data_IF_278797540332
#
_entry.id   IF_278797540332
#
_cell.length_a   1.000
_cell.length_b   1.000
_cell.length_c   1.000
_cell.angle_alpha   90.00
_cell.angle_beta   90.00
_cell.angle_gamma   90.00
#
_symmetry.space_group_name_H-M   'P 1'
#
loop_
_entity.id
_entity.type
_entity.pdbx_description
1 polymer ?
#
# COMPACT_ATOMS: atom_id res chain seq x y z
N UNK A 1 -34.19 4.41 17.58
CA UNK A 1 -32.31 3.74 17.81
C UNK A 1 -32.60 2.39 17.07
N UNK A 2 -31.15 2.84 16.30
CA UNK A 2 -31.15 1.86 15.09
C UNK A 2 -29.94 1.12 16.11
N UNK A 3 -30.58 -0.37 16.42
CA UNK A 3 -29.77 -1.88 16.95
C UNK A 3 -28.48 -1.82 15.37
N UNK A 4 -27.46 -0.97 16.34
CA UNK A 4 -26.32 -1.67 15.87
C UNK A 4 -25.94 -3.07 16.50
N UNK A 5 -25.78 -3.96 15.03
CA UNK A 5 -25.75 -5.33 14.84
C UNK A 5 -23.92 -5.17 15.32
N UNK A 6 -23.92 -5.81 16.42
CA UNK A 6 -22.41 -6.31 17.07
C UNK A 6 -21.76 -7.26 16.31
N UNK A 7 -21.61 -7.31 15.57
CA UNK A 7 -21.09 -8.26 14.47
C UNK A 7 -19.96 -8.50 14.84
N UNK A 8 -18.86 -9.40 15.46
CA UNK A 8 -17.88 -9.50 16.03
C UNK A 8 -16.60 -9.25 15.40
N UNK A 9 -16.38 -8.64 15.75
CA UNK A 9 -15.16 -8.18 15.13
C UNK A 9 -14.01 -9.44 14.95
N UNK A 10 -12.97 -9.35 13.37
CA UNK A 10 -12.01 -10.31 12.31
C UNK A 10 -11.27 -10.59 13.54
N UNK A 11 -10.59 -11.66 13.48
CA UNK A 11 -9.59 -12.42 14.69
C UNK A 11 -8.24 -11.69 13.49
N UNK A 12 -7.29 -11.03 14.31
CA UNK A 12 -6.10 -10.45 13.70
C UNK A 12 -5.31 -11.59 13.18
N UNK A 13 -5.38 -12.93 13.22
CA UNK A 13 -5.15 -14.36 12.31
C UNK A 13 -5.61 -14.37 11.35
N UNK A 14 -7.19 -14.05 11.22
CA UNK A 14 -7.64 -14.32 9.95
C UNK A 14 -7.55 -13.17 9.02
N UNK A 15 -7.25 -12.12 9.09
CA UNK A 15 -7.01 -10.94 8.53
C UNK A 15 -5.88 -11.30 7.69
N UNK A 16 -4.34 -11.70 8.84
CA UNK A 16 -3.22 -11.76 8.46
C UNK A 16 -3.56 -12.98 7.44
N UNK A 17 -4.30 -13.92 7.95
CA UNK A 17 -3.87 -15.72 7.00
C UNK A 17 -4.62 -14.90 5.11
N UNK A 18 -5.47 -14.17 5.57
CA UNK A 18 -6.25 -14.00 4.24
C UNK A 18 -5.21 -12.74 3.11
N UNK A 19 -4.52 -11.95 4.04
CA UNK A 19 -4.05 -10.91 3.41
C UNK A 19 -2.27 -11.51 2.63
N UNK A 20 -1.67 -12.46 3.59
CA UNK A 20 -0.87 -13.50 3.18
C UNK A 20 -1.25 -14.07 1.75
N UNK A 21 -2.19 -15.00 2.10
CA UNK A 21 -2.35 -15.39 0.99
C UNK A 21 -2.81 -14.65 -0.12
N UNK A 22 -3.22 -13.38 -0.05
CA UNK A 22 -3.87 -12.74 -1.37
C UNK A 22 -2.28 -12.19 -2.04
N UNK A 23 -1.30 -11.87 -0.90
CA UNK A 23 0.39 -11.47 -1.24
C UNK A 23 0.75 -12.40 -2.33
N UNK A 24 0.81 -13.89 -1.62
CA UNK A 24 1.27 -15.07 -2.11
C UNK A 24 0.76 -15.65 -3.80
N UNK A 25 -0.46 -15.33 -3.81
CA UNK A 25 -0.89 -15.76 -4.83
C UNK A 25 -0.86 -14.94 -5.87
N UNK A 26 -0.63 -13.29 -5.55
CA UNK A 26 -0.45 -12.17 -6.87
C UNK A 26 0.95 -12.11 -7.22
N UNK A 27 2.00 -12.59 -6.32
CA UNK A 27 3.49 -12.84 -6.15
C UNK A 27 3.66 -13.73 -6.96
N UNK A 28 2.99 -15.25 -6.63
CA UNK A 28 3.41 -16.70 -7.41
C UNK A 28 2.54 -16.47 -9.05
N UNK A 29 1.49 -15.37 -9.20
CA UNK A 29 0.56 -15.45 -10.28
C UNK A 29 2.02 -14.67 -11.32
N UNK A 30 2.51 -13.62 -10.61
CA UNK A 30 3.42 -12.46 -11.44
C UNK A 30 4.84 -13.79 -11.83
N UNK A 31 5.19 -13.86 -10.80
CA UNK A 31 6.75 -15.20 -10.38
C UNK A 31 6.21 -16.14 -12.24
N UNK A 32 5.34 -16.54 -11.82
CA UNK A 32 5.04 -17.47 -12.94
C UNK A 32 5.27 -17.32 -14.38
N UNK A 33 4.47 -15.99 -14.77
CA UNK A 33 4.55 -15.34 -15.99
C UNK A 33 5.89 -14.50 -15.94
N UNK A 34 7.05 -14.12 -15.25
CA UNK A 34 7.97 -13.88 -15.43
C UNK A 34 9.00 -14.93 -15.83
N UNK A 35 9.08 -16.24 -15.34
CA UNK A 35 9.86 -17.37 -15.75
C UNK A 35 9.18 -17.72 -17.32
N UNK A 36 8.08 -17.61 -17.07
CA UNK A 36 7.49 -18.05 -19.14
C UNK A 36 8.26 -17.08 -19.65
N UNK A 37 8.24 -15.97 -19.64
CA UNK A 37 9.13 -15.36 -20.62
C UNK A 37 10.69 -15.11 -20.33
N UNK A 38 11.45 -15.80 -19.28
CA UNK A 38 12.75 -16.05 -19.17
C UNK A 38 12.63 -17.53 -20.11
N UNK A 39 11.97 -18.14 -19.79
CA UNK A 39 12.14 -19.48 -20.55
C UNK A 39 11.81 -19.98 -21.70
N UNK A 40 11.06 -19.12 -22.59
CA UNK A 40 10.21 -18.53 -23.63
C UNK A 40 10.78 -17.58 -24.59
N UNK A 41 11.46 -16.56 -24.05
CA UNK A 41 12.07 -15.23 -24.84
C UNK A 41 10.58 -14.83 -25.78
N UNK A 42 9.61 -15.12 -25.42
CA UNK A 42 7.81 -14.64 -26.21
C UNK A 42 7.73 -13.56 -25.74
N UNK A 43 7.37 -12.37 -26.66
CA UNK A 43 7.04 -11.12 -26.49
C UNK A 43 5.69 -10.70 -26.09
N UNK A 44 4.91 -11.85 -25.75
CA UNK A 44 3.39 -11.90 -25.43
C UNK A 44 3.63 -12.35 -23.68
N UNK A 45 4.29 -13.07 -23.23
CA UNK A 45 5.06 -13.50 -22.03
C UNK A 45 5.59 -12.84 -21.24
N UNK A 46 6.28 -11.63 -21.71
CA UNK A 46 6.79 -10.66 -21.62
C UNK A 46 5.72 -9.52 -21.21
N UNK A 47 4.77 -9.46 -22.07
CA UNK A 47 3.63 -8.15 -21.46
C UNK A 47 2.73 -8.51 -20.50
N UNK A 48 2.25 -10.02 -20.53
CA UNK A 48 1.69 -10.23 -19.19
C UNK A 48 2.86 -10.26 -18.09
N UNK A 49 4.09 -10.47 -17.98
CA UNK A 49 4.59 -10.46 -16.92
C UNK A 49 4.94 -8.98 -16.50
N UNK A 50 4.80 -8.31 -17.06
CA UNK A 50 4.62 -6.37 -16.81
C UNK A 50 3.64 -6.07 -16.61
N UNK A 51 2.22 -6.43 -17.21
CA UNK A 51 1.43 -5.81 -16.70
C UNK A 51 0.97 -6.57 -15.27
N UNK A 52 1.21 -8.21 -15.17
CA UNK A 52 1.21 -8.36 -13.92
C UNK A 52 2.35 -7.76 -12.61
N UNK A 53 2.84 -7.60 -13.26
CA UNK A 53 3.94 -7.10 -12.07
C UNK A 53 3.34 -5.44 -11.84
N UNK A 54 2.90 -4.56 -12.96
CA UNK A 54 2.17 -3.34 -12.25
C UNK A 54 1.17 -3.72 -11.67
N UNK A 55 0.27 -4.86 -11.37
CA UNK A 55 -0.91 -4.94 -10.58
C UNK A 55 -0.71 -5.24 -9.46
N UNK A 56 0.49 -6.44 -9.20
CA UNK A 56 1.08 -7.19 -8.09
C UNK A 56 1.49 -5.61 -7.19
N UNK A 57 2.67 -5.17 -7.61
CA UNK A 57 3.28 -4.14 -7.06
C UNK A 57 2.33 -3.30 -6.20
N UNK A 58 1.20 -2.83 -6.74
CA UNK A 58 0.34 -2.01 -6.63
C UNK A 58 -0.35 -2.39 -5.30
N UNK A 59 -1.22 -3.70 -5.39
CA UNK A 59 -1.72 -4.43 -4.19
C UNK A 59 -0.56 -4.74 -2.99
N UNK A 60 0.73 -4.88 -3.35
CA UNK A 60 1.52 -5.22 -2.10
C UNK A 60 1.87 -3.92 -1.61
N UNK A 61 1.98 -2.88 -2.03
CA UNK A 61 2.07 -1.28 -2.09
C UNK A 61 1.04 -1.08 -0.96
N UNK A 62 -0.03 -1.52 -1.17
CA UNK A 62 -1.35 -1.03 -0.79
C UNK A 62 -1.65 -1.93 1.01
N UNK A 63 -1.33 -3.32 0.67
CA UNK A 63 -1.34 -4.40 1.49
C UNK A 63 -0.56 -3.52 2.49
N UNK A 64 1.10 -3.29 2.58
CA UNK A 64 2.02 -2.95 3.62
C UNK A 64 1.77 -1.75 3.86
N UNK A 65 1.18 -0.99 3.12
CA UNK A 65 0.90 0.86 3.77
C UNK A 65 -0.46 0.35 4.47
N UNK A 66 -1.25 -0.26 4.46
CA UNK A 66 -2.74 -0.38 5.67
C UNK A 66 -2.22 -1.17 6.68
N UNK A 67 -1.15 -1.95 6.82
CA UNK A 67 -1.11 -2.99 7.56
C UNK A 67 0.20 -2.20 8.25
N UNK A 68 1.01 -1.10 7.99
CA UNK A 68 1.79 -0.17 8.55
C UNK A 68 0.96 0.64 9.37
N UNK A 69 -0.12 1.32 9.03
CA UNK A 69 -0.86 1.95 9.61
C UNK A 69 -1.37 1.54 10.50
N UNK A 70 -2.05 0.14 10.42
CA UNK A 70 -2.29 -0.79 11.55
C UNK A 70 -1.45 -0.64 13.01
N UNK A 71 -0.31 -1.08 12.15
CA UNK A 71 1.01 -1.24 13.10
C UNK A 71 1.39 -0.27 14.05
N UNK A 72 1.46 0.66 13.37
CA UNK A 72 1.92 2.72 14.06
C UNK A 72 0.55 2.49 15.06
N UNK A 73 -0.94 2.49 14.37
CA UNK A 73 -1.60 2.64 15.66
C UNK A 73 -1.27 1.76 17.05
N UNK A 74 -1.37 0.83 16.53
CA UNK A 74 -1.12 -0.08 17.47
C UNK A 74 -0.06 0.09 18.97
N UNK A 75 1.21 0.34 18.06
CA UNK A 75 2.26 0.33 18.70
C UNK A 75 2.24 1.96 19.42
N UNK A 76 1.16 2.80 19.58
CA UNK A 76 1.56 3.88 19.92
C UNK A 76 -0.01 3.89 20.79
N UNK A 77 -0.85 2.77 20.85
CA UNK A 77 -1.70 2.28 22.00
C UNK A 77 -3.10 2.95 21.34
N UNK A 78 -3.22 3.29 20.47
CA UNK A 78 -4.53 3.64 19.99
C UNK A 78 -5.62 2.97 19.43
N UNK A 79 -6.68 3.25 19.62
CA UNK A 79 -7.94 2.68 19.50
C UNK A 79 -8.42 1.99 18.07
N UNK A 80 -8.16 1.11 17.77
CA UNK A 80 -7.94 0.47 16.07
C UNK A 80 -8.77 -0.38 15.78
N UNK A 81 -9.60 -0.42 16.17
CA UNK A 81 -10.66 -1.78 15.80
C UNK A 81 -10.68 -2.17 14.48
N UNK A 82 -11.22 -3.20 14.34
CA UNK A 82 -10.77 -4.26 13.00
C UNK A 82 -11.93 -4.05 11.94
N UNK A 83 -11.85 -3.58 10.73
CA UNK A 83 -13.55 -4.15 9.94
C UNK A 83 -13.06 -5.03 9.24
N UNK A 84 -14.14 -5.62 8.89
CA UNK A 84 -14.52 -6.98 8.25
C UNK A 84 -14.08 -6.75 6.88
N UNK A 85 -13.25 -6.86 6.12
CA UNK A 85 -13.47 -6.73 4.73
C UNK A 85 -14.36 -7.47 3.93
N UNK A 86 -14.97 -6.28 2.84
CA UNK A 86 -16.19 -6.73 1.57
C UNK A 86 -15.52 -7.12 0.50
N UNK A 87 -15.82 -8.39 -0.21
CA UNK A 87 -15.75 -8.72 -0.99
C UNK A 87 -13.71 -8.83 -1.12
N UNK A 88 -13.25 -8.01 -2.21
CA UNK A 88 -11.84 -7.95 -2.75
C UNK A 88 -11.26 -6.70 -2.58
N UNK A 89 -11.95 -5.93 -1.09
CA UNK A 89 -11.46 -4.77 -0.34
C UNK A 89 -10.66 -5.42 0.52
N UNK A 90 -9.12 -4.59 0.60
CA UNK A 90 -7.83 -4.84 1.70
C UNK A 90 -8.07 -4.89 2.78
N UNK A 91 -7.28 -5.23 3.63
CA UNK A 91 -7.27 -4.65 5.28
C UNK A 91 -7.74 -3.42 5.49
N UNK A 92 -8.76 -3.50 6.09
CA UNK A 92 -8.93 -1.89 6.73
C UNK A 92 -9.38 -2.13 8.38
N UNK A 93 -8.74 -0.77 8.84
CA UNK A 93 -9.29 -0.71 10.58
C UNK A 93 -10.25 1.22 10.89
N UNK A 94 -10.60 1.07 11.64
CA UNK A 94 -11.28 2.02 11.64
C UNK A 94 -10.26 2.94 12.89
N UNK A 95 -10.10 4.24 12.87
CA UNK A 95 -9.28 5.27 13.37
C UNK A 95 -9.93 6.70 13.91
N UNK A 96 -10.69 7.00 15.11
CA UNK A 96 -11.74 8.28 15.40
C UNK A 96 -10.78 8.90 15.90
N UNK A 97 -10.90 10.14 15.64
CA UNK A 97 -10.22 11.07 16.59
C UNK A 97 -10.65 11.24 17.22
N UNK A 98 -11.71 11.27 17.61
CA UNK A 98 -12.91 11.49 19.26
C UNK A 98 -11.78 10.46 20.14
N UNK A 99 -11.58 9.30 19.78
CA UNK A 99 -10.98 8.27 20.97
C UNK A 99 -9.28 8.23 20.61
N UNK A 100 -8.60 8.71 20.20
CA UNK A 100 -7.48 8.93 19.94
C UNK A 100 -6.76 10.16 20.16
N UNK A 101 -5.54 10.42 20.10
CA UNK A 101 -4.99 11.00 19.79
C UNK A 101 -3.90 12.09 19.22
N UNK A 102 -3.60 13.28 18.98
CA UNK A 102 -3.16 13.64 17.62
C UNK A 102 -1.63 12.88 17.57
N UNK A 103 -0.86 12.88 18.55
CA UNK A 103 0.24 12.16 18.65
C UNK A 103 0.23 10.79 18.35
N UNK A 104 -1.01 9.69 18.41
CA UNK A 104 -1.42 8.72 17.71
C UNK A 104 -1.66 8.52 16.37
N UNK A 105 -2.40 9.13 16.04
CA UNK A 105 -2.56 9.89 14.57
C UNK A 105 -0.97 9.85 13.74
N UNK A 106 0.12 10.79 14.36
CA UNK A 106 1.55 10.54 14.04
C UNK A 106 2.17 9.33 13.43
N UNK A 107 1.93 8.50 15.40
CA UNK A 107 2.62 6.97 14.84
C UNK A 107 1.88 6.33 13.93
N UNK A 108 0.56 6.16 13.54
CA UNK A 108 -0.19 5.38 12.70
C UNK A 108 0.22 6.03 11.22
N UNK A 109 0.62 7.38 11.11
CA UNK A 109 1.00 7.76 9.76
C UNK A 109 2.06 7.19 9.34
N UNK A 110 3.10 7.90 10.36
CA UNK A 110 4.55 6.76 10.28
C UNK A 110 4.73 5.14 9.93
N UNK A 111 3.67 4.48 10.94
CA UNK A 111 3.85 3.44 10.70
C UNK A 111 3.38 2.99 9.00
N UNK A 112 2.68 3.65 8.27
CA UNK A 112 2.23 3.72 6.75
C UNK A 112 3.50 4.15 5.94
N UNK A 113 3.85 4.70 6.22
CA UNK A 113 5.64 5.44 5.52
C UNK A 113 6.63 4.35 5.81
N UNK A 114 6.69 4.01 6.86
CA UNK A 114 7.73 3.30 6.87
C UNK A 114 7.60 1.62 6.61
N UNK A 115 6.56 1.17 6.49
CA UNK A 115 6.17 -0.36 5.72
C UNK A 115 5.67 -0.38 4.47
N UNK A 116 5.81 0.68 3.46
CA UNK A 116 5.95 1.01 2.37
C UNK A 116 7.28 1.27 1.54
N UNK A 117 7.44 1.98 2.32
CA UNK A 117 9.31 2.10 1.92
C UNK A 117 9.91 0.61 2.60
N UNK A 118 10.02 0.54 3.49
CA UNK A 118 10.44 -0.57 3.67
C UNK A 118 10.29 -2.25 2.95
N UNK A 119 9.10 -2.00 2.18
CA UNK A 119 9.03 -2.93 0.83
C UNK A 119 9.32 -2.52 -0.41
N UNK A 120 9.44 -1.67 -0.56
CA UNK A 120 10.71 -1.09 -1.55
C UNK A 120 11.94 -1.08 -1.11
N UNK A 121 12.06 -1.58 -0.04
CA UNK A 121 13.68 -1.37 0.32
C UNK A 121 13.89 -2.80 -0.05
N UNK A 122 13.21 -4.04 0.42
CA UNK A 122 12.97 -5.42 0.65
C UNK A 122 12.98 -5.85 -0.88
N UNK A 123 12.38 -5.23 -1.89
CA UNK A 123 12.47 -5.61 -3.11
C UNK A 123 13.65 -5.30 -3.50
N UNK A 124 14.48 -4.17 -3.70
CA UNK A 124 15.98 -3.30 -4.46
C UNK A 124 16.54 -4.32 -3.88
N UNK A 125 16.58 -5.45 -2.46
CA UNK A 125 17.80 -5.74 -2.07
C UNK A 125 17.97 -7.30 -2.30
N UNK A 126 16.72 -7.83 -2.64
CA UNK A 126 16.50 -9.36 -3.05
C UNK A 126 15.92 -9.46 -4.62
N UNK A 127 15.27 -8.50 -5.55
CA UNK A 127 15.05 -8.59 -6.67
C UNK A 127 16.84 -8.71 -7.41
N UNK A 128 16.78 -9.44 -8.14
CA UNK A 128 17.97 -9.70 -9.24
C UNK A 128 17.80 -8.55 -10.47
N UNK A 129 17.10 -8.15 -10.73
CA UNK A 129 16.54 -7.03 -12.25
C UNK A 129 17.03 -7.78 -13.34
N UNK A 130 17.03 -9.05 -13.08
CA UNK A 130 17.86 -9.84 -14.76
C UNK A 130 16.55 -9.85 -15.71
N UNK A 131 15.29 -9.51 -15.50
CA UNK A 131 13.71 -9.05 -16.68
C UNK A 131 13.50 -8.01 -16.43
N UNK A 132 12.71 -7.26 -17.54
CA UNK A 132 11.86 -6.32 -17.11
C UNK A 132 10.54 -6.28 -16.15
N UNK A 133 10.31 -7.70 -16.32
CA UNK A 133 8.78 -8.02 -14.98
C UNK A 133 9.60 -7.92 -13.57
N UNK A 134 10.71 -7.88 -13.23
CA UNK A 134 10.75 -7.74 -11.77
C UNK A 134 11.81 -6.37 -11.90
N UNK A 135 11.93 -5.16 -13.12
CA UNK A 135 12.20 -3.67 -12.83
C UNK A 135 10.54 -3.09 -12.80
N UNK A 136 9.46 -3.47 -13.31
CA UNK A 136 8.33 -3.13 -13.84
C UNK A 136 7.13 -3.58 -12.37
N UNK A 137 8.05 -4.55 -11.14
CA UNK A 137 7.38 -5.01 -10.28
C UNK A 137 7.88 -3.75 -9.15
N UNK A 138 9.07 -3.47 -8.81
CA UNK A 138 9.80 -2.63 -8.08
C UNK A 138 9.48 -1.05 -8.51
N UNK A 139 9.20 -0.90 -10.10
CA UNK A 139 9.02 0.46 -10.32
C UNK A 139 7.95 0.61 -9.90
N UNK A 140 6.58 0.04 -10.30
CA UNK A 140 5.25 -0.32 -9.52
C UNK A 140 5.08 0.47 -7.99
N UNK A 141 5.82 -0.65 -7.53
CA UNK A 141 5.89 -0.57 -5.96
C UNK A 141 6.32 1.06 -5.53
N UNK A 142 7.73 1.56 -6.38
CA UNK A 142 7.84 2.96 -6.38
C UNK A 142 6.85 4.10 -6.22
N UNK A 143 6.35 3.96 -7.69
CA UNK A 143 5.28 4.53 -8.36
C UNK A 143 4.29 4.39 -7.07
N UNK A 144 4.06 3.56 -6.10
CA UNK A 144 2.90 3.37 -5.49
C UNK A 144 3.35 4.62 -3.91
N UNK A 145 4.26 3.67 -4.02
CA UNK A 145 5.11 4.55 -2.66
C UNK A 145 5.58 6.08 -2.95
N UNK A 146 5.71 6.82 -3.76
CA UNK A 146 5.11 7.88 -4.01
C UNK A 146 4.44 8.38 -4.48
N UNK A 147 3.15 8.42 -4.94
CA UNK A 147 1.38 8.31 -5.12
C UNK A 147 1.48 8.89 -3.09
N UNK A 148 1.56 7.45 -2.21
CA UNK A 148 0.81 7.22 -0.75
C UNK A 148 2.09 8.58 -0.18
N UNK A 149 3.03 8.82 -0.50
CA UNK A 149 3.81 10.02 0.09
C UNK A 149 4.08 11.56 -0.06
N UNK A 150 3.27 11.31 -1.40
CA UNK A 150 2.78 12.65 -1.46
C UNK A 150 1.30 13.11 -0.99
N UNK A 151 0.48 12.77 -0.61
CA UNK A 151 -0.58 12.25 0.08
C UNK A 151 -0.39 12.39 1.68
N UNK A 152 0.44 11.76 2.63
CA UNK A 152 0.87 11.43 3.63
C UNK A 152 1.28 12.99 4.21
N UNK A 153 2.54 13.15 3.39
CA UNK A 153 3.30 14.57 3.49
C UNK A 153 2.89 15.56 3.70
N UNK A 154 1.56 15.84 3.17
CA UNK A 154 0.76 17.01 3.21
C UNK A 154 0.13 16.73 4.20
N UNK A 155 -0.87 15.78 4.72
CA UNK A 155 -1.14 15.84 6.02
C UNK A 155 -0.26 15.80 7.52
N UNK A 156 0.77 15.20 7.53
CA UNK A 156 2.00 15.22 8.38
C UNK A 156 2.62 16.43 8.74
N UNK A 157 2.54 17.04 7.70
CA UNK A 157 2.87 18.53 7.74
C UNK A 157 2.13 19.46 8.18
N UNK A 158 0.82 19.09 7.53
CA UNK A 158 -0.53 20.60 8.23
C UNK A 158 -1.19 19.95 10.03
N UNK A 159 -0.66 18.60 10.16
CA UNK A 159 -1.17 18.02 11.81
C UNK A 159 0.30 18.41 12.58
N UNK A 160 1.77 18.17 12.14
CA UNK A 160 3.05 18.45 13.15
C UNK A 160 2.91 20.02 12.87
N UNK A 161 1.91 21.27 12.06
CA UNK A 161 1.77 22.46 12.49
C UNK A 161 0.77 22.55 13.46
N UNK A 162 0.37 21.62 14.08
CA UNK A 162 -1.11 22.04 14.63
C UNK A 162 -2.25 21.88 14.57
N UNK A 163 -2.55 21.45 12.84
CA UNK A 163 -3.61 21.32 12.77
C UNK A 163 -4.36 20.28 13.05
N UNK A 164 -5.93 20.07 13.00
CA UNK A 164 -6.85 19.05 13.39
C UNK A 164 -7.02 17.97 12.63
N UNK A 165 -6.44 16.87 12.34
CA UNK A 165 -6.32 15.87 11.75
C UNK A 165 -7.28 15.58 10.76
N UNK A 166 -8.95 15.91 11.30
CA UNK A 166 -9.93 15.13 11.20
C UNK A 166 -10.39 16.02 10.07
N UNK A 167 -9.96 17.71 10.36
CA UNK A 167 -10.38 18.40 9.53
C UNK A 167 -9.48 18.70 8.40
N UNK A 168 -8.07 17.99 8.38
CA UNK A 168 -7.06 17.57 7.47
C UNK A 168 -7.73 17.23 6.29
N UNK A 169 -8.11 15.61 7.25
CA UNK A 169 -8.47 14.28 6.49
C UNK A 169 -9.45 14.84 5.60
N UNK A 170 -10.57 15.85 5.63
CA UNK A 170 -11.84 16.04 4.92
C UNK A 170 -11.46 17.16 4.15
N UNK A 171 -10.17 17.60 4.23
CA UNK A 171 -9.76 18.56 3.24
C UNK A 171 -9.35 18.05 1.53
N UNK A 172 -8.91 16.53 1.67
CA UNK A 172 -8.65 15.46 0.95
C UNK A 172 -9.69 15.62 -0.67
N UNK A 173 -9.17 15.88 -1.41
CA UNK A 173 -9.96 15.95 -2.92
C UNK A 173 -9.62 15.52 -3.65
N UNK A 174 -10.66 15.18 -4.55
CA UNK A 174 -10.44 14.34 -6.10
C UNK A 174 -8.74 14.96 -6.74
N UNK A 175 -8.41 16.08 -6.48
CA UNK A 175 -7.85 16.67 -7.53
C UNK A 175 -6.07 16.54 -6.53
N UNK A 176 -6.57 16.43 -5.23
CA UNK A 176 -4.98 15.35 -4.61
C UNK A 176 -4.81 14.38 -4.87
N UNK A 177 -5.77 13.27 -5.16
CA UNK A 177 -5.65 12.05 -5.29
C UNK A 177 -4.91 12.18 -6.38
N UNK A 178 -5.71 12.66 -7.58
CA UNK A 178 -5.38 13.09 -9.07
C UNK A 178 -3.80 13.68 -9.19
N UNK A 179 -3.01 14.49 -8.39
CA UNK A 179 -1.68 14.82 -8.30
C UNK A 179 -0.73 13.92 -7.68
N UNK A 180 -1.54 13.35 -6.55
CA UNK A 180 -0.42 12.17 -6.40
C UNK A 180 -0.34 11.19 -7.75
N UNK A 181 -1.42 10.59 -7.88
CA UNK A 181 -1.39 9.73 -8.99
C UNK A 181 -0.64 9.63 -9.89
N UNK A 182 -0.52 11.12 -10.42
CA UNK A 182 0.31 12.00 -11.58
C UNK A 182 1.95 11.40 -11.35
N UNK A 183 2.22 11.83 -9.96
CA UNK A 183 3.40 12.24 -9.60
C UNK A 183 3.84 10.42 -9.22
N UNK A 184 3.12 9.74 -8.70
CA UNK A 184 3.29 8.16 -8.64
C UNK A 184 3.25 7.22 -9.78
N UNK A 185 2.65 7.72 -11.26
CA UNK A 185 2.46 7.25 -12.27
C UNK A 185 3.82 7.24 -13.00
N UNK A 186 4.36 9.11 -13.13
CA UNK A 186 5.58 9.53 -13.71
C UNK A 186 6.33 8.57 -13.08
N UNK A 187 6.67 8.87 -11.54
CA UNK A 187 7.88 8.51 -11.42
C UNK A 187 8.01 6.55 -11.62
N UNK A 188 7.23 6.07 -11.34
CA UNK A 188 7.01 4.72 -11.43
C UNK A 188 7.37 4.56 -13.59
N UNK A 189 7.08 5.06 -14.36
CA UNK A 189 7.71 4.85 -15.63
C UNK A 189 8.97 5.51 -15.94
N UNK A 190 9.25 6.14 -15.36
CA UNK A 190 10.66 6.67 -15.07
C UNK A 190 11.54 5.64 -14.65
N UNK A 191 11.24 4.98 -13.43
CA UNK A 191 12.16 4.04 -12.86
C UNK A 191 12.32 2.62 -13.97
N UNK A 192 11.19 2.58 -14.68
CA UNK A 192 11.20 1.47 -15.67
C UNK A 192 11.45 2.35 -16.79
N UNK A 193 11.63 3.15 -17.66
CA UNK A 193 12.35 3.72 -18.40
C UNK A 193 13.52 3.94 -18.43
N UNK A 194 14.32 4.20 -17.20
CA UNK A 194 15.95 3.76 -17.21
C UNK A 194 16.57 2.87 -16.56
N UNK A 195 15.85 1.67 -16.13
CA UNK A 195 16.41 0.00 -15.48
C UNK A 195 16.10 -0.75 -16.49
N UNK A 196 15.08 -0.58 -17.41
CA UNK A 196 14.74 -1.81 -18.56
C UNK A 196 15.37 -2.01 -19.82
#
# INVERSE_FOLDING_TARGET
>A
MAEQSTKPEPTLFSLLARDAALAAAAISLWAAADTWYLISGIGLALAVSVIDAIFVGYVLGALFHEWGHYTGAKVSGASAPRVKPKGTSLFRFNFDMATNTQRQFHWMSFGGWLFHWGLLAILILTLPFDTIGQVALAASVFGFVIYATVIEAGILRQTMGGADPAETLSQLSAKTFRQAGIAGSVSGLFVLATLS
#
